data_IF_739427948106
#
_entry.id   IF_739427948106
#
_cell.length_a   1.000
_cell.length_b   1.000
_cell.length_c   1.000
_cell.angle_alpha   90.00
_cell.angle_beta   90.00
_cell.angle_gamma   90.00
#
_symmetry.space_group_name_H-M   'P 1'
#
loop_
_entity.id
_entity.type
_entity.pdbx_description
1 polymer ?
#
# COMPACT_ATOMS: atom_id res chain seq x y z
N UNK A 1 6.11 -17.23 25.65
CA UNK A 1 5.91 -16.11 25.45
C UNK A 1 6.26 -15.90 23.81
N UNK A 2 6.97 -16.82 23.68
CA UNK A 2 7.59 -16.65 21.98
C UNK A 2 6.45 -16.82 20.92
N UNK A 3 5.85 -17.72 21.32
CA UNK A 3 4.65 -17.79 20.19
C UNK A 3 3.71 -16.63 19.85
N UNK A 4 3.44 -15.89 20.79
CA UNK A 4 2.61 -14.44 20.48
C UNK A 4 3.10 -13.86 19.65
N UNK A 5 4.78 -13.04 19.69
CA UNK A 5 5.69 -12.51 18.70
C UNK A 5 5.96 -12.63 17.79
N UNK A 6 5.57 -13.89 17.78
CA UNK A 6 6.44 -14.93 16.23
C UNK A 6 5.65 -15.12 15.52
N UNK A 7 3.71 -15.16 15.82
CA UNK A 7 2.54 -15.13 15.07
C UNK A 7 2.21 -13.26 14.81
N UNK A 8 2.86 -12.23 15.41
CA UNK A 8 2.56 -10.89 15.48
C UNK A 8 3.46 -10.60 14.51
N UNK A 9 4.80 -11.07 14.47
CA UNK A 9 5.94 -10.74 13.48
C UNK A 9 5.20 -11.41 12.50
N UNK A 10 4.82 -12.46 12.00
CA UNK A 10 4.47 -13.17 10.83
C UNK A 10 2.88 -12.16 10.19
N UNK A 11 2.40 -12.04 11.12
CA UNK A 11 1.22 -11.29 10.32
C UNK A 11 1.35 -9.84 9.96
N UNK A 12 2.90 -9.60 10.46
CA UNK A 12 3.37 -7.59 10.22
C UNK A 12 4.11 -7.89 8.88
N UNK A 13 4.98 -9.37 8.48
CA UNK A 13 5.46 -9.64 7.28
C UNK A 13 3.98 -9.80 5.79
N UNK A 14 3.38 -10.64 6.80
CA UNK A 14 2.41 -10.77 5.80
C UNK A 14 1.45 -9.71 4.89
N UNK A 15 1.48 -9.12 5.63
CA UNK A 15 0.51 -7.65 5.72
C UNK A 15 1.59 -6.98 4.64
N UNK A 16 2.68 -6.37 5.25
CA UNK A 16 3.86 -5.95 4.19
C UNK A 16 3.95 -6.54 3.20
N UNK A 17 3.85 -7.38 2.45
CA UNK A 17 4.05 -8.25 1.51
C UNK A 17 2.68 -7.95 0.61
N UNK A 18 1.82 -7.76 1.44
CA UNK A 18 0.82 -7.75 0.49
C UNK A 18 0.54 -6.05 0.12
N UNK A 19 1.09 -5.01 0.54
CA UNK A 19 1.44 -3.58 0.44
C UNK A 19 2.44 -3.47 -0.75
N UNK A 20 3.27 -4.54 -0.76
CA UNK A 20 4.71 -4.23 -1.89
C UNK A 20 3.39 -4.96 -3.36
N UNK A 21 2.86 -6.20 -2.91
CA UNK A 21 2.54 -6.44 -4.05
C UNK A 21 1.18 -5.83 -4.55
N UNK A 22 0.64 -5.12 -4.19
CA UNK A 22 -0.53 -4.12 -4.48
C UNK A 22 0.36 -2.90 -5.31
N UNK A 23 1.70 -1.92 -4.78
CA UNK A 23 2.11 -1.24 -4.82
C UNK A 23 2.45 -1.15 -6.23
N UNK A 24 3.50 -2.68 -6.80
CA UNK A 24 3.98 -3.08 -7.96
C UNK A 24 2.78 -3.35 -8.80
N UNK A 25 2.13 -3.71 -8.64
CA UNK A 25 0.61 -3.55 -9.34
C UNK A 25 0.19 -2.39 -9.83
N UNK A 26 0.34 -1.47 -8.90
CA UNK A 26 -0.36 0.32 -9.22
C UNK A 26 1.09 1.11 -9.88
N UNK A 27 2.06 0.47 -9.87
CA UNK A 27 2.93 1.03 -10.20
C UNK A 27 3.21 0.81 -11.72
N UNK A 28 2.89 -0.77 -11.87
CA UNK A 28 2.73 -1.45 -13.41
C UNK A 28 1.71 -0.72 -14.00
N UNK A 29 0.70 0.27 -14.09
CA UNK A 29 -0.26 0.24 -14.59
C UNK A 29 0.32 2.36 -15.46
N UNK A 30 0.61 2.13 -16.28
CA UNK A 30 0.69 3.33 -16.87
C UNK A 30 -0.02 4.59 -16.51
N UNK A 31 0.55 5.63 -16.15
CA UNK A 31 0.35 7.07 -15.91
C UNK A 31 -0.81 7.57 -17.20
N UNK A 32 -2.13 7.93 -16.94
CA UNK A 32 -3.02 8.55 -18.23
C UNK A 32 -1.98 10.09 -18.38
N UNK A 33 -1.96 10.55 -19.33
CA UNK A 33 -1.59 11.71 -20.11
C UNK A 33 -2.70 12.74 -21.02
N UNK A 34 -3.38 12.02 -21.41
CA UNK A 34 -4.63 12.39 -22.22
C UNK A 34 -5.38 13.24 -21.59
N UNK A 35 -6.37 14.00 -22.85
CA UNK A 35 -6.78 15.09 -22.98
C UNK A 35 -8.61 14.75 -22.20
N UNK A 36 -8.28 13.66 -21.67
CA UNK A 36 -10.22 13.38 -21.35
C UNK A 36 -10.20 13.37 -19.97
N UNK A 37 -10.68 14.46 -19.18
CA UNK A 37 -10.98 14.75 -17.56
C UNK A 37 -11.42 14.15 -17.09
N UNK A 38 -12.01 13.11 -17.37
CA UNK A 38 -12.59 12.39 -16.21
C UNK A 38 -11.50 11.60 -16.11
N UNK A 39 -10.96 10.24 -17.21
CA UNK A 39 -9.65 9.76 -16.85
C UNK A 39 -8.36 10.74 -16.18
N UNK A 40 -8.27 11.97 -16.02
CA UNK A 40 -6.96 12.98 -15.42
C UNK A 40 -7.74 12.86 -14.12
N UNK A 41 -9.14 13.05 -13.64
CA UNK A 41 -9.54 12.91 -12.53
C UNK A 41 -9.29 11.20 -12.25
N UNK A 42 -9.66 10.37 -12.32
CA UNK A 42 -9.28 8.84 -12.16
C UNK A 42 -7.71 8.84 -12.36
N UNK A 43 -6.79 9.17 -13.21
CA UNK A 43 -5.04 9.36 -12.48
C UNK A 43 -5.03 9.97 -11.52
N UNK A 44 -5.27 10.89 -11.34
CA UNK A 44 -5.45 11.41 -9.97
C UNK A 44 -5.23 10.81 -8.57
N UNK A 45 -6.62 10.55 -8.45
CA UNK A 45 -6.60 9.01 -7.63
C UNK A 45 -5.81 7.56 -7.41
N UNK A 46 -5.36 7.39 -8.49
CA UNK A 46 -4.24 6.21 -8.63
C UNK A 46 -3.20 6.94 -8.04
N UNK A 47 -2.74 8.05 -8.44
CA UNK A 47 -1.48 9.15 -8.09
C UNK A 47 -1.45 8.34 -6.50
N UNK A 48 -2.91 9.19 -5.38
CA UNK A 48 -3.09 9.38 -4.50
C UNK A 48 -2.76 7.93 -3.65
N UNK A 49 -3.39 6.95 -4.20
CA UNK A 49 -2.89 5.74 -3.72
C UNK A 49 -1.75 5.35 -3.73
N UNK A 50 -0.98 5.71 -5.41
CA UNK A 50 0.51 4.85 -5.04
C UNK A 50 1.78 5.58 -3.79
N UNK A 51 1.22 6.61 -3.78
CA UNK A 51 1.91 7.80 -2.25
C UNK A 51 1.96 6.86 -1.43
N UNK A 52 0.65 7.17 -0.95
CA UNK A 52 0.45 6.68 0.41
C UNK A 52 0.67 5.10 0.29
N UNK A 53 0.49 4.12 -0.54
CA UNK A 53 1.85 2.83 -0.43
C UNK A 53 2.55 3.42 -0.14
N UNK A 54 3.62 4.12 -0.92
CA UNK A 54 4.92 3.89 -1.07
C UNK A 54 5.51 4.68 0.26
N UNK A 55 4.18 5.61 0.81
CA UNK A 55 4.76 5.66 2.72
C UNK A 55 4.59 4.71 3.59
N UNK A 56 3.46 4.12 3.39
CA UNK A 56 2.95 2.87 4.08
C UNK A 56 4.02 1.90 4.22
N UNK A 57 4.40 1.36 2.78
CA UNK A 57 5.26 0.65 2.71
C UNK A 57 6.74 0.60 3.12
N UNK A 58 7.38 1.96 2.99
CA UNK A 58 8.45 2.45 3.73
C UNK A 58 8.33 3.01 4.93
N UNK A 59 7.37 3.47 5.36
CA UNK A 59 7.26 3.86 7.20
C UNK A 59 6.02 3.14 7.82
N UNK A 60 6.25 1.93 7.87
CA UNK A 60 4.80 1.11 8.26
C UNK A 60 4.97 1.31 9.88
N UNK A 61 3.81 2.09 10.43
CA UNK A 61 3.52 2.87 11.46
C UNK A 61 2.30 1.75 12.18
N UNK A 62 3.04 0.52 12.73
CA UNK A 62 2.15 -0.30 12.94
C UNK A 62 1.99 -0.33 14.56
N UNK A 63 0.66 0.57 15.13
CA UNK A 63 0.45 -0.04 16.62
C UNK A 63 -0.87 -0.61 16.25
N UNK A 64 -1.00 -1.59 17.25
CA UNK A 64 -2.07 -3.06 17.42
C UNK A 64 -2.90 -1.89 18.73
N UNK A 65 -4.11 -1.44 18.39
CA UNK A 65 -5.48 -1.43 19.49
C UNK A 65 -6.20 -2.14 18.95
N UNK A 66 -5.80 -3.29 20.50
CA UNK A 66 -7.00 -4.46 20.63
C UNK A 66 -8.19 -3.85 21.70
N UNK A 67 -9.10 -4.04 20.91
CA UNK A 67 -10.55 -3.73 21.26
C UNK A 67 -11.53 -4.51 22.09
#
# INVERSE_FOLDING_TARGET
MNNIFEEELQRMKDTLRTMDDQLEQLENIPIYYGDDFKEQILESMRESNRQNLRIGVHEPYFGRLDF
#
